data_IF_540581118487
#
_entry.id   IF_540581118487
#
_cell.length_a   1.000
_cell.length_b   1.000
_cell.length_c   1.000
_cell.angle_alpha   90.00
_cell.angle_beta   90.00
_cell.angle_gamma   90.00
#
_symmetry.space_group_name_H-M   'P 1'
#
loop_
_entity.id
_entity.type
_entity.pdbx_description
1 polymer ?
#
# COMPACT_ATOMS: atom_id res chain seq x y z
N UNK A 1 -13.50 -6.98 -16.38
CA UNK A 1 -12.61 -7.14 -15.52
C UNK A 1 -11.18 -6.96 -14.76
N UNK A 2 -10.31 -7.14 -15.81
CA UNK A 2 -9.21 -6.01 -15.15
C UNK A 2 -9.93 -4.75 -14.44
N UNK A 3 -10.28 -3.97 -14.77
CA UNK A 3 -10.59 -3.18 -13.94
C UNK A 3 -11.11 -3.46 -12.66
N UNK A 4 -11.73 -4.70 -12.09
CA UNK A 4 -12.52 -5.00 -11.44
C UNK A 4 -11.64 -5.83 -10.47
N UNK A 5 -10.67 -5.80 -11.30
CA UNK A 5 -9.13 -6.60 -9.96
C UNK A 5 -8.65 -5.64 -9.75
N UNK A 6 -8.30 -4.83 -10.51
CA UNK A 6 -7.43 -3.16 -10.23
C UNK A 6 -8.34 -2.82 -8.78
N UNK A 7 -9.69 -2.61 -8.92
CA UNK A 7 -10.24 -1.99 -7.94
C UNK A 7 -10.37 -2.46 -6.50
N UNK A 8 -10.41 -3.68 -6.66
CA UNK A 8 -10.57 -4.73 -5.82
C UNK A 8 -8.69 -4.55 -4.85
N UNK A 9 -7.52 -4.71 -5.57
CA UNK A 9 -6.44 -4.51 -5.24
C UNK A 9 -6.66 -2.92 -4.59
N UNK A 10 -7.04 -1.78 -5.05
CA UNK A 10 -7.24 -0.57 -4.40
C UNK A 10 -7.83 -0.51 -3.43
N UNK A 11 -9.27 -1.14 -2.95
CA UNK A 11 -10.00 -1.03 -1.81
C UNK A 11 -9.31 -1.57 -0.67
N UNK A 12 -8.75 -2.50 -0.98
CA UNK A 12 -8.20 -3.64 0.22
C UNK A 12 -7.08 -3.62 0.57
N UNK A 13 -5.66 -2.97 -0.47
CA UNK A 13 -4.22 -3.19 0.00
C UNK A 13 -4.01 -1.56 -0.40
N UNK A 14 -4.50 -0.50 -1.41
CA UNK A 14 -3.78 0.37 -1.84
C UNK A 14 -3.04 0.70 -2.72
N UNK A 15 -1.74 -0.29 -3.01
CA UNK A 15 -1.04 -0.36 -3.26
C UNK A 15 -0.44 -1.57 -4.59
N UNK A 16 -0.02 -1.75 -5.54
CA UNK A 16 0.19 -2.52 -6.47
C UNK A 16 -1.02 -2.63 -7.52
N UNK A 17 -1.90 -1.65 -7.44
CA UNK A 17 -2.81 -1.83 -8.48
C UNK A 17 -2.40 -2.10 -10.05
N UNK A 18 -1.01 -1.18 -10.65
CA UNK A 18 -0.43 -1.93 -11.51
C UNK A 18 -0.23 -2.83 -11.65
N UNK A 19 0.81 -3.17 -11.03
CA UNK A 19 1.42 -4.69 -10.89
C UNK A 19 0.55 -5.80 -10.66
N UNK A 20 -0.78 -5.66 -10.27
CA UNK A 20 -1.65 -7.10 -10.47
C UNK A 20 -2.19 -7.17 -11.93
N UNK A 21 -2.61 -6.02 -12.49
CA UNK A 21 -2.91 -5.09 -13.87
C UNK A 21 -2.14 -6.04 -14.65
N UNK A 22 -1.13 -5.88 -14.89
CA UNK A 22 0.02 -6.00 -15.59
C UNK A 22 0.79 -7.55 -15.49
N UNK A 23 0.61 -8.65 -14.32
CA UNK A 23 0.79 -9.41 -14.48
C UNK A 23 -0.55 -10.92 -14.77
N UNK A 24 -1.35 -10.08 -14.98
CA UNK A 24 -2.59 -10.44 -15.22
C UNK A 24 -3.12 -10.51 -16.66
N UNK A 25 -2.40 -9.43 -17.28
CA UNK A 25 -1.82 -9.10 -18.84
C UNK A 25 -0.87 -10.56 -19.43
N UNK A 26 0.13 -10.07 -18.59
CA UNK A 26 1.31 -11.62 -18.81
C UNK A 26 0.81 -12.96 -18.63
N UNK A 27 0.16 -13.21 -17.64
CA UNK A 27 -0.54 -14.84 -17.74
C UNK A 27 -1.54 -14.92 -19.04
N UNK A 28 -2.73 -13.97 -19.83
CA UNK A 28 -3.49 -13.64 -20.49
C UNK A 28 -2.21 -14.25 -21.90
N UNK A 29 -1.25 -13.75 -22.06
CA UNK A 29 -0.34 -13.71 -23.37
C UNK A 29 0.52 -15.35 -23.18
N UNK A 30 0.60 -15.32 -21.87
CA UNK A 30 1.03 -16.98 -21.63
C UNK A 30 0.21 -18.13 -22.16
N UNK A 31 -1.28 -17.84 -21.63
CA UNK A 31 -2.21 -18.83 -21.77
C UNK A 31 -2.49 -18.83 -23.52
N UNK A 32 -2.62 -18.07 -24.39
CA UNK A 32 -2.59 -18.06 -25.81
C UNK A 32 -1.35 -18.40 -26.42
N UNK A 33 -0.23 -18.78 -26.12
CA UNK A 33 0.25 -19.84 -26.66
C UNK A 33 0.41 -21.12 -26.56
N UNK A 34 -0.45 -21.62 -25.47
CA UNK A 34 -0.57 -23.13 -24.63
C UNK A 34 -1.97 -23.26 -25.58
N UNK A 35 -2.68 -22.36 -25.46
CA UNK A 35 -4.17 -22.71 -26.10
C UNK A 35 -3.73 -22.99 -28.19
N UNK A 36 -2.54 -22.27 -28.50
CA UNK A 36 -2.09 -22.14 -30.18
C UNK A 36 -1.25 -23.74 -29.91
N UNK A 37 -1.13 -24.43 -28.86
CA UNK A 37 -0.47 -25.49 -28.41
C UNK A 37 -1.79 -26.81 -28.26
N UNK A 38 -2.57 -26.28 -28.53
CA UNK A 38 -4.63 -26.90 -28.40
C UNK A 38 -4.12 -27.84 -27.09
N UNK A 39 -3.78 -27.26 -25.98
CA UNK A 39 -3.97 -27.36 -24.45
C UNK A 39 -5.07 -26.45 -24.51
N UNK A 40 -5.85 -27.67 -23.75
CA UNK A 40 -7.47 -26.70 -23.35
C UNK A 40 -7.39 -26.31 -22.05
N UNK A 41 -8.16 -25.06 -22.38
CA UNK A 41 -8.21 -23.79 -21.27
C UNK A 41 -8.57 -24.19 -19.97
N UNK A 42 -9.32 -25.06 -19.45
CA UNK A 42 -9.50 -25.76 -18.20
C UNK A 42 -7.77 -26.45 -17.38
N UNK A 43 -7.00 -26.82 -18.39
CA UNK A 43 -5.59 -27.41 -17.74
C UNK A 43 -5.23 -26.50 -17.46
N UNK A 44 -5.26 -25.30 -18.35
CA UNK A 44 -4.00 -23.97 -18.11
C UNK A 44 -4.56 -22.94 -16.42
N UNK A 45 -5.80 -23.22 -16.46
CA UNK A 45 -6.67 -22.59 -15.17
C UNK A 45 -5.87 -23.51 -13.88
N UNK A 46 -5.86 -24.92 -14.20
CA UNK A 46 -6.37 -25.49 -12.63
C UNK A 46 -4.32 -25.50 -12.83
N UNK A 47 -3.89 -25.63 -13.32
CA UNK A 47 -2.20 -25.58 -13.41
C UNK A 47 -1.86 -24.56 -13.14
N UNK A 48 -2.31 -23.27 -13.21
CA UNK A 48 -1.92 -21.95 -12.29
C UNK A 48 -2.70 -21.91 -10.88
N UNK A 49 -3.58 -22.15 -10.81
CA UNK A 49 -4.10 -22.56 -9.32
C UNK A 49 -3.20 -23.04 -8.65
N UNK A 50 -2.48 -24.42 -9.02
CA UNK A 50 -1.84 -25.55 -8.61
C UNK A 50 -0.35 -24.27 -7.98
N UNK A 51 0.46 -24.00 -9.67
CA UNK A 51 1.19 -22.89 -9.19
C UNK A 51 1.28 -22.20 -8.25
N UNK A 52 -0.05 -20.50 -8.32
CA UNK A 52 -0.21 -19.91 -7.21
C UNK A 52 -0.30 -20.47 -5.86
N UNK A 53 -0.43 -21.77 -5.30
CA UNK A 53 -0.68 -22.43 -3.64
C UNK A 53 0.62 -22.46 -3.64
N UNK A 54 2.12 -23.22 -4.88
CA UNK A 54 3.35 -23.21 -4.56
C UNK A 54 4.01 -21.93 -3.95
N UNK A 55 3.62 -21.08 -5.37
CA UNK A 55 4.02 -19.40 -4.91
C UNK A 55 3.82 -18.91 -3.43
N UNK A 56 2.13 -19.29 -3.37
CA UNK A 56 2.02 -18.27 -1.99
C UNK A 56 2.71 -19.39 -0.85
N UNK A 57 3.17 -20.88 -0.79
CA UNK A 57 3.54 -21.00 0.38
C UNK A 57 5.51 -20.74 0.18
N UNK A 58 5.99 -20.47 -1.22
CA UNK A 58 7.53 -19.88 -1.24
C UNK A 58 7.35 -18.30 -0.53
N UNK A 59 6.56 -17.98 -0.59
CA UNK A 59 6.68 -16.37 -0.53
C UNK A 59 6.69 -16.35 1.13
N UNK A 60 5.34 -17.38 1.62
CA UNK A 60 5.60 -17.66 3.40
C UNK A 60 6.72 -17.68 3.58
N UNK A 61 7.37 -18.83 3.05
CA UNK A 61 8.82 -19.06 3.46
C UNK A 61 9.91 -18.22 3.59
N UNK A 62 9.57 -17.09 2.80
CA UNK A 62 10.39 -16.21 2.37
C UNK A 62 10.70 -14.87 3.35
N UNK A 63 9.29 -14.83 3.97
CA UNK A 63 9.14 -13.68 4.93
C UNK A 63 10.09 -13.42 6.22
N UNK A 64 10.30 -12.49 6.13
CA UNK A 64 10.86 -12.64 7.70
C UNK A 64 10.09 -11.56 8.51
N UNK A 65 10.20 -11.67 9.73
CA UNK A 65 9.66 -10.90 11.00
C UNK A 65 10.43 -10.47 11.97
N UNK A 66 10.59 -9.37 11.56
CA UNK A 66 11.45 -7.85 12.85
C UNK A 66 10.26 -7.31 13.86
N UNK A 67 9.76 -7.34 13.98
CA UNK A 67 8.74 -7.01 14.92
C UNK A 67 8.87 -7.26 16.62
N UNK A 68 9.89 -8.24 16.72
CA UNK A 68 10.41 -8.26 17.82
C UNK A 68 11.44 -6.83 18.10
N UNK A 69 12.08 -6.55 17.42
CA UNK A 69 13.09 -5.55 17.52
C UNK A 69 12.55 -4.16 16.77
N UNK A 70 12.23 -3.59 17.66
CA UNK A 70 11.96 -1.88 17.31
C UNK A 70 12.34 -1.06 16.56
N UNK A 71 13.68 -1.11 16.45
CA UNK A 71 14.51 -0.38 15.73
C UNK A 71 14.73 -1.51 14.02
N UNK A 72 14.56 -2.47 14.56
CA UNK A 72 14.32 -3.44 12.70
C UNK A 72 13.21 -2.86 12.56
N UNK A 73 12.17 -2.94 13.16
CA UNK A 73 10.98 -2.72 12.71
C UNK A 73 10.47 -1.69 12.28
N UNK A 74 11.05 -0.82 12.74
CA UNK A 74 10.95 0.57 12.12
C UNK A 74 11.97 0.88 10.68
N UNK A 75 12.88 0.34 10.65
CA UNK A 75 13.30 0.64 9.45
C UNK A 75 12.93 -0.39 8.43
N UNK A 76 12.15 -1.24 8.86
CA UNK A 76 11.20 -2.05 8.00
C UNK A 76 10.01 -1.17 7.26
N UNK A 77 9.32 -0.44 8.21
CA UNK A 77 8.34 0.11 8.30
C UNK A 77 8.52 1.48 7.30
N UNK A 78 9.61 2.41 7.36
CA UNK A 78 9.89 3.14 6.32
C UNK A 78 10.64 2.69 5.32
N UNK A 79 10.90 1.42 5.14
CA UNK A 79 11.61 1.01 3.38
C UNK A 79 9.76 0.33 2.67
N UNK A 80 9.17 0.16 3.41
CA UNK A 80 7.72 -0.32 2.70
C UNK A 80 6.99 0.66 2.46
N UNK A 81 7.17 2.30 3.22
CA UNK A 81 6.27 3.13 3.12
C UNK A 81 7.13 4.01 1.85
N UNK A 82 8.45 3.78 1.81
CA UNK A 82 8.98 4.68 0.80
C UNK A 82 8.92 3.90 -0.37
N UNK A 83 8.51 2.57 -0.56
CA UNK A 83 8.80 1.51 -1.99
C UNK A 83 6.67 1.71 -2.39
N UNK A 84 5.93 1.45 -1.43
CA UNK A 84 4.34 2.58 -1.93
C UNK A 84 4.61 4.01 -1.83
N UNK A 85 5.23 5.11 -1.28
CA UNK A 85 5.01 6.26 -1.97
C UNK A 85 5.65 6.60 -3.25
N UNK A 86 7.13 5.54 -3.71
CA UNK A 86 7.37 5.91 -5.08
C UNK A 86 6.60 5.32 -6.22
N UNK A 87 5.97 4.57 -6.17
CA UNK A 87 4.91 4.01 -7.36
C UNK A 87 4.19 5.39 -6.99
N UNK A 88 3.27 6.62 -6.55
CA UNK A 88 3.09 7.23 -6.69
C UNK A 88 3.20 8.85 -6.86
N UNK A 89 2.70 10.09 -7.02
CA UNK A 89 2.99 11.36 -7.04
C UNK A 89 3.94 11.45 -6.10
N UNK A 90 4.56 11.36 -5.12
CA UNK A 90 5.18 12.17 -3.90
C UNK A 90 6.49 11.89 -4.51
N UNK A 91 7.50 11.36 -5.52
CA UNK A 91 8.72 11.27 -5.40
C UNK A 91 9.70 11.90 -4.76
N UNK A 92 9.41 13.45 -5.06
CA UNK A 92 10.11 14.22 -4.60
C UNK A 92 10.68 14.41 -2.91
N UNK A 93 9.30 14.02 -2.30
CA UNK A 93 9.63 14.32 -0.62
C UNK A 93 8.87 13.02 -0.18
N UNK A 94 9.42 11.66 -0.95
CA UNK A 94 8.88 10.56 -0.27
C UNK A 94 9.28 10.49 1.58
N UNK A 95 10.26 10.57 1.63
CA UNK A 95 11.46 10.44 2.50
C UNK A 95 10.44 11.42 3.81
N UNK A 96 10.50 12.36 3.74
CA UNK A 96 9.75 13.29 4.63
C UNK A 96 7.99 12.37 4.91
N UNK A 97 7.60 11.85 3.97
CA UNK A 97 6.04 11.57 4.29
C UNK A 97 6.52 10.13 4.65
N UNK A 98 7.47 9.32 4.32
CA UNK A 98 7.58 8.10 4.57
C UNK A 98 7.94 8.06 6.26
N UNK A 99 8.76 8.84 6.64
CA UNK A 99 8.97 9.27 8.38
C UNK A 99 7.57 9.66 9.21
N UNK A 100 7.24 10.33 8.45
CA UNK A 100 5.61 10.95 9.35
C UNK A 100 4.73 9.77 9.26
N UNK A 101 4.82 8.71 8.10
CA UNK A 101 3.59 7.96 8.58
C UNK A 101 3.69 6.78 9.48
N UNK A 102 5.33 6.24 9.09
CA UNK A 102 6.05 5.37 10.50
C UNK A 102 5.64 5.90 11.79
N UNK A 103 5.74 7.44 11.90
CA UNK A 103 5.83 7.67 13.21
C UNK A 103 4.48 7.83 13.96
N UNK A 104 3.80 8.31 12.80
CA UNK A 104 1.61 8.08 12.91
C UNK A 104 1.58 6.53 13.46
N UNK A 105 2.01 5.48 12.64
CA UNK A 105 1.76 4.14 12.76
C UNK A 105 2.51 3.50 14.25
N UNK A 106 3.73 3.90 14.80
CA UNK A 106 4.10 3.49 15.59
C UNK A 106 3.20 3.65 16.86
N UNK A 107 2.84 5.73 17.04
CA UNK A 107 2.20 6.04 18.12
C UNK A 107 0.98 5.11 18.26
N UNK A 108 0.35 4.36 17.49
CA UNK A 108 -0.69 3.79 17.44
C UNK A 108 -0.46 2.17 18.19
N UNK A 109 0.25 1.61 18.28
CA UNK A 109 0.66 0.57 19.25
C UNK A 109 0.10 -0.80 18.67
N UNK A 110 -0.34 -1.03 17.67
CA UNK A 110 -0.99 -2.26 17.16
C UNK A 110 -2.38 -2.19 16.77
N UNK A 111 -2.91 -1.00 17.56
CA UNK A 111 -4.27 -0.61 16.85
C UNK A 111 -3.77 -0.59 15.49
N UNK A 112 -4.60 -1.53 14.06
CA UNK A 112 -4.88 -1.16 13.05
C UNK A 112 -5.56 -0.13 12.47
N UNK A 113 -6.37 0.52 13.53
CA UNK A 113 -7.80 1.53 13.29
C UNK A 113 -6.89 2.41 12.63
N UNK A 114 -7.10 2.60 11.38
CA UNK A 114 -6.99 3.86 9.96
C UNK A 114 -7.42 4.82 10.44
N UNK A 115 -8.69 4.88 10.94
CA UNK A 115 -9.78 6.40 11.28
C UNK A 115 -9.03 7.14 12.75
N UNK A 116 -8.09 6.60 13.16
CA UNK A 116 -7.17 7.16 14.24
C UNK A 116 -6.50 7.96 13.67
N UNK A 117 -5.81 7.95 12.37
CA UNK A 117 -4.46 9.16 11.56
C UNK A 117 -5.62 9.64 10.84
N UNK A 118 -5.36 10.84 11.41
CA UNK A 118 -6.42 12.03 10.43
C UNK A 118 -5.21 12.80 9.71
N UNK A 119 -5.85 12.33 8.12
CA UNK A 119 -4.85 13.48 7.46
C UNK A 119 -5.64 14.73 6.85
N UNK A 120 -5.26 15.52 7.30
CA UNK A 120 -5.61 17.00 6.93
C UNK A 120 -5.03 17.63 5.62
N UNK A 121 -5.92 18.12 4.76
CA UNK A 121 -4.72 18.97 3.77
C UNK A 121 -5.34 20.24 3.56
N UNK A 122 -4.03 21.25 3.97
CA UNK A 122 -3.96 22.50 3.51
C UNK A 122 -3.45 22.68 2.50
N UNK A 123 -4.15 23.87 1.75
CA UNK A 123 -3.21 24.58 0.69
C UNK A 123 -2.64 25.99 1.40
N UNK A 124 -1.57 26.17 0.61
CA UNK A 124 -0.40 27.12 1.48
C UNK A 124 0.76 26.30 1.99
N UNK A 125 2.53 26.77 1.72
CA UNK A 125 3.19 26.14 1.86
C UNK A 125 3.74 25.07 1.01
N UNK A 126 5.23 24.50 2.01
CA UNK A 126 5.62 23.16 0.75
C UNK A 126 5.41 22.66 1.24
N UNK A 127 5.50 20.90 0.52
CA UNK A 127 5.19 19.79 1.09
C UNK A 127 6.36 19.24 2.34
N UNK A 128 7.15 19.97 2.30
CA UNK A 128 8.18 19.79 3.64
C UNK A 128 7.52 20.78 5.23
N UNK A 129 6.75 21.03 4.62
CA UNK A 129 6.33 22.21 5.68
C UNK A 129 5.14 21.10 6.72
N UNK A 130 4.64 20.12 6.20
CA UNK A 130 3.95 18.91 6.54
C UNK A 130 4.16 18.71 7.99
N UNK A 131 3.66 18.58 9.08
CA UNK A 131 4.30 17.86 10.48
C UNK A 131 2.71 17.26 11.09
N UNK A 132 3.41 16.15 11.76
CA UNK A 132 2.66 15.71 12.48
C UNK A 132 2.22 16.21 13.82
N UNK A 133 1.01 15.99 14.04
CA UNK A 133 0.21 16.79 15.55
C UNK A 133 -0.01 15.33 16.34
N UNK A 134 0.77 15.71 17.57
CA UNK A 134 -0.04 14.25 18.46
C UNK A 134 -1.32 15.13 19.38
N UNK A 135 -2.47 14.68 18.27
CA UNK A 135 -3.89 14.39 18.92
C UNK A 135 -4.43 14.53 17.48
N UNK A 136 -5.68 15.38 17.70
CA UNK A 136 -6.47 15.64 17.46
C UNK A 136 -6.70 17.33 16.51
N UNK A 137 -6.27 17.65 15.16
CA UNK A 137 -6.12 18.68 14.49
C UNK A 137 -7.99 19.32 14.18
N UNK A 138 -8.11 20.31 14.95
CA UNK A 138 -9.41 21.15 14.26
C UNK A 138 -9.37 21.90 13.63
N UNK A 139 -9.47 22.04 12.16
CA UNK A 139 -9.51 22.93 11.12
C UNK A 139 -10.18 24.44 11.13
N UNK A 140 -10.01 25.03 12.44
CA UNK A 140 -11.02 26.10 12.34
C UNK A 140 -10.61 27.65 12.28
N UNK A 141 -11.20 28.35 11.63
CA UNK A 141 -10.29 29.74 12.06
C UNK A 141 -10.94 30.10 13.44
N UNK A 142 -10.30 30.56 14.82
CA UNK A 142 -10.67 31.10 16.14
C UNK A 142 -11.00 32.69 15.46
N UNK A 143 -12.57 32.98 15.64
CA UNK A 143 -13.32 33.83 15.55
C UNK A 143 -12.72 34.73 16.90
N UNK A 144 -12.45 36.42 17.01
CA UNK A 144 -12.17 36.88 18.38
C UNK A 144 -13.68 37.61 17.96
N UNK A 145 -14.49 37.90 18.94
CA UNK A 145 -15.74 38.56 19.02
C UNK A 145 -17.32 37.86 18.90
N UNK A 146 -17.31 36.43 18.94
CA UNK A 146 -18.51 35.45 18.52
C UNK A 146 -19.09 35.71 20.02
N UNK A 147 -20.74 36.08 19.38
CA UNK A 147 -21.44 36.33 21.04
C UNK A 147 -21.50 34.63 21.69
N UNK A 148 -21.68 34.83 22.94
CA UNK A 148 -21.75 33.20 23.63
C UNK A 148 -22.88 32.03 23.16
#
# INVERSE_FOLDING_TARGET
VLINIAKTQDDEVGDGTTSVTVLAGELLREAEKLVSQRIHPMIIANGWRRASEVARVALEAAAADHSDDEARFRQDLINIARTTLSSKLLTHEKAHFAELAVDAVMRIRGSLNLEQIQIIKKPGGSLKDSYLDEGFLLDKKIGVGQAK
#
